data_IF_012317892194
#
_entry.id   IF_012317892194
#
_cell.length_a   1.000
_cell.length_b   1.000
_cell.length_c   1.000
_cell.angle_alpha   90.00
_cell.angle_beta   90.00
_cell.angle_gamma   90.00
#
_symmetry.space_group_name_H-M   'P 1'
#
loop_
_entity.id
_entity.type
_entity.pdbx_description
1 polymer ?
#
# COMPACT_ATOMS: atom_id res chain seq x y z
N UNK A 1 -6.04 67.76 18.97
CA UNK A 1 -4.91 67.50 18.30
C UNK A 1 -5.04 65.76 17.62
N UNK A 2 -5.85 65.64 16.58
CA UNK A 2 -5.48 66.07 15.32
C UNK A 2 -3.85 65.20 14.57
N UNK A 3 -4.01 64.44 14.26
CA UNK A 3 -3.06 64.58 13.11
C UNK A 3 -3.59 62.77 12.44
N UNK A 4 -3.89 63.33 11.04
CA UNK A 4 -4.23 62.42 9.80
C UNK A 4 -3.42 61.09 9.17
N UNK A 5 -4.10 60.18 8.66
CA UNK A 5 -3.07 59.13 7.58
C UNK A 5 -4.10 57.95 7.63
N UNK A 6 -5.44 57.99 6.26
CA UNK A 6 -5.33 57.92 5.10
C UNK A 6 -4.97 56.33 4.57
N UNK A 7 -6.23 55.65 4.05
CA UNK A 7 -6.31 54.92 2.40
C UNK A 7 -5.91 52.86 2.70
N UNK A 8 -6.35 52.75 2.50
CA UNK A 8 -7.36 51.99 1.38
C UNK A 8 -8.12 50.48 1.78
N UNK A 9 -8.94 50.16 1.73
CA UNK A 9 -9.82 48.86 1.96
C UNK A 9 -9.08 47.78 1.23
N UNK A 10 -8.67 46.96 1.47
CA UNK A 10 -8.40 45.45 1.45
C UNK A 10 -9.27 44.82 0.51
N UNK A 11 -9.13 45.04 -0.95
CA UNK A 11 -9.76 44.08 -1.67
C UNK A 11 -10.13 42.48 -0.81
N UNK A 12 -11.48 41.85 -0.79
CA UNK A 12 -11.62 40.66 -1.17
C UNK A 12 -11.00 40.04 -1.70
N UNK A 13 -10.12 38.98 -2.17
CA UNK A 13 -10.21 38.33 -2.93
C UNK A 13 -10.88 37.35 -2.91
N UNK A 14 -12.18 37.09 -3.57
CA UNK A 14 -12.67 35.93 -3.38
C UNK A 14 -12.41 34.33 -4.23
N UNK A 15 -11.67 33.91 -3.22
CA UNK A 15 -11.53 32.23 -3.94
C UNK A 15 -12.53 31.89 -4.75
N UNK A 16 -12.44 31.26 -5.20
CA UNK A 16 -13.52 30.45 -6.17
C UNK A 16 -14.00 29.17 -5.22
N UNK A 17 -15.23 28.77 -4.26
CA UNK A 17 -15.43 27.62 -4.06
C UNK A 17 -15.70 26.81 -5.20
N UNK A 18 -14.38 25.82 -5.04
CA UNK A 18 -14.77 24.41 -5.80
C UNK A 18 -15.36 23.76 -5.26
N UNK A 19 -16.90 23.58 -5.42
CA UNK A 19 -17.64 22.39 -5.31
C UNK A 19 -17.22 21.03 -5.73
N UNK A 20 -16.56 20.41 -4.81
CA UNK A 20 -16.60 18.72 -5.30
C UNK A 20 -17.77 18.14 -5.70
N UNK A 21 -18.40 18.35 -6.73
CA UNK A 21 -19.59 17.02 -7.21
C UNK A 21 -18.63 15.90 -7.32
N UNK A 22 -19.26 15.21 -6.47
CA UNK A 22 -18.52 13.56 -6.48
C UNK A 22 -19.66 12.86 -7.37
N UNK A 23 -19.31 13.00 -8.89
CA UNK A 23 -20.00 11.97 -9.58
C UNK A 23 -19.79 10.83 -9.76
N UNK A 24 -20.04 9.71 -9.73
CA UNK A 24 -19.75 8.04 -8.92
C UNK A 24 -18.67 7.82 -9.58
N UNK A 25 -17.83 6.90 -8.28
CA UNK A 25 -16.63 5.88 -8.84
C UNK A 25 -17.03 5.21 -9.97
N UNK A 26 -16.43 4.97 -11.67
CA UNK A 26 -15.73 4.29 -11.92
C UNK A 26 -14.91 2.69 -11.42
N UNK A 27 -15.80 1.28 -11.75
CA UNK A 27 -15.58 0.39 -11.21
C UNK A 27 -13.65 0.24 -11.54
N UNK A 28 -12.77 -0.19 -10.42
CA UNK A 28 -11.57 -0.27 -10.58
C UNK A 28 -11.05 -1.55 -11.31
N UNK A 29 -10.59 -1.85 -12.05
CA UNK A 29 -9.86 -2.81 -13.16
C UNK A 29 -8.34 -3.04 -13.20
N UNK A 30 -8.45 -4.33 -12.32
CA UNK A 30 -7.08 -4.88 -11.82
C UNK A 30 -6.57 -5.71 -13.26
N UNK A 31 -5.13 -5.56 -13.17
CA UNK A 31 -4.59 -6.45 -14.79
C UNK A 31 -3.51 -7.89 -13.64
N UNK A 32 -4.25 -8.77 -14.32
CA UNK A 32 -3.63 -9.81 -13.71
C UNK A 32 -1.83 -9.96 -14.46
N UNK A 33 -1.14 -10.55 -13.94
CA UNK A 33 0.07 -10.93 -14.37
C UNK A 33 0.40 -11.63 -15.72
N UNK A 34 -0.41 -12.67 -16.22
CA UNK A 34 -0.09 -13.31 -17.43
C UNK A 34 -0.64 -12.75 -18.63
N UNK A 35 -1.21 -11.14 -18.69
CA UNK A 35 -1.04 -10.36 -19.99
C UNK A 35 -2.34 -10.14 -20.44
N UNK A 36 -3.53 -11.19 -20.12
CA UNK A 36 -5.04 -10.78 -20.41
C UNK A 36 -5.64 -9.96 -19.24
N UNK A 37 -6.09 -9.44 -20.27
CA UNK A 37 -7.39 -8.56 -19.55
C UNK A 37 -8.38 -9.44 -18.72
N UNK A 38 -8.33 -10.27 -17.89
CA UNK A 38 -8.81 -11.04 -17.21
C UNK A 38 -10.20 -10.38 -16.23
N UNK A 39 -10.43 -9.25 -16.20
CA UNK A 39 -11.45 -8.94 -15.55
C UNK A 39 -12.21 -10.41 -14.92
N UNK A 40 -12.13 -10.54 -13.28
CA UNK A 40 -13.01 -11.82 -13.01
C UNK A 40 -14.51 -11.63 -13.58
N UNK A 41 -14.50 -12.21 -14.86
CA UNK A 41 -15.99 -11.97 -15.58
C UNK A 41 -17.42 -12.57 -14.72
N UNK A 42 -16.86 -13.45 -13.80
CA UNK A 42 -17.66 -14.69 -12.98
C UNK A 42 -18.94 -13.64 -11.90
N UNK A 43 -18.40 -12.33 -11.77
CA UNK A 43 -18.79 -11.27 -10.44
C UNK A 43 -19.91 -10.83 -11.28
N UNK A 44 -19.76 -10.04 -12.59
CA UNK A 44 -20.71 -9.65 -13.54
C UNK A 44 -21.36 -9.82 -14.36
N UNK A 45 -21.05 -11.53 -14.66
CA UNK A 45 -22.00 -12.14 -16.18
C UNK A 45 -21.53 -11.37 -17.45
N UNK A 46 -20.48 -10.76 -17.26
CA UNK A 46 -19.96 -9.83 -18.53
C UNK A 46 -18.58 -10.81 -19.20
N UNK A 47 -19.27 -11.03 -20.35
CA UNK A 47 -18.22 -11.33 -21.59
C UNK A 47 -16.80 -10.79 -21.40
N UNK A 48 -15.56 -10.93 -21.89
CA UNK A 48 -14.44 -10.41 -22.49
C UNK A 48 -14.93 -9.55 -23.97
N UNK A 49 -15.66 -9.77 -24.25
CA UNK A 49 -16.03 -9.03 -25.48
C UNK A 49 -17.05 -7.48 -25.22
N UNK A 50 -17.87 -7.97 -24.22
CA UNK A 50 -18.61 -6.70 -24.10
C UNK A 50 -18.02 -5.78 -22.75
N UNK A 51 -17.27 -6.25 -21.83
CA UNK A 51 -16.38 -5.31 -21.43
C UNK A 51 -15.17 -4.82 -22.25
N UNK A 52 -14.54 -5.25 -23.40
CA UNK A 52 -13.97 -4.86 -24.24
C UNK A 52 -14.94 -3.29 -25.04
N UNK A 53 -15.64 -3.77 -25.28
CA UNK A 53 -16.97 -2.82 -25.60
C UNK A 53 -16.98 -1.59 -24.62
N UNK A 54 -17.07 -1.65 -23.54
CA UNK A 54 -17.43 -0.83 -22.10
C UNK A 54 -16.16 -0.52 -22.63
N UNK A 55 -15.21 -0.44 -22.64
CA UNK A 55 -13.72 -0.06 -22.48
C UNK A 55 -13.48 1.18 -23.97
N UNK A 56 -14.04 0.01 -24.51
CA UNK A 56 -13.74 1.06 -25.90
C UNK A 56 -14.70 2.35 -25.91
N UNK A 57 -16.30 1.80 -25.92
CA UNK A 57 -17.23 3.38 -25.55
C UNK A 57 -17.35 3.75 -24.19
N UNK A 58 -16.29 3.79 -23.14
CA UNK A 58 -16.27 4.96 -21.74
C UNK A 58 -15.02 5.57 -21.56
N UNK A 59 -15.09 6.34 -21.12
CA UNK A 59 -13.92 7.17 -20.87
C UNK A 59 -13.73 6.08 -18.97
N UNK A 60 -12.32 5.56 -19.46
CA UNK A 60 -11.68 4.70 -18.47
C UNK A 60 -10.46 4.95 -17.67
N UNK A 61 -10.40 5.02 -16.22
CA UNK A 61 -9.11 5.08 -16.04
C UNK A 61 -8.47 3.48 -15.53
N UNK A 62 -7.69 3.41 -16.51
CA UNK A 62 -6.68 2.63 -15.88
C UNK A 62 -5.61 2.54 -14.89
N UNK A 63 -5.60 1.59 -13.31
CA UNK A 63 -4.74 1.48 -12.38
C UNK A 63 -3.85 0.94 -12.30
N UNK A 64 -2.38 0.82 -12.78
CA UNK A 64 -1.59 -0.25 -12.58
C UNK A 64 -0.84 -0.20 -11.31
N UNK A 65 -1.38 -1.16 -10.03
CA UNK A 65 -0.57 -0.70 -8.98
C UNK A 65 1.23 -2.11 -9.19
N UNK A 66 2.04 -0.75 -8.07
CA UNK A 66 3.30 -1.64 -8.11
C UNK A 66 3.78 -2.42 -9.26
N UNK A 67 3.81 -1.35 -10.80
CA UNK A 67 4.65 -2.12 -11.92
C UNK A 67 5.83 -2.55 -11.56
N UNK A 68 7.05 -2.07 -10.74
CA UNK A 68 7.89 -3.01 -10.11
C UNK A 68 8.14 -4.63 -9.49
N UNK A 69 6.61 -5.13 -9.64
CA UNK A 69 6.64 -6.43 -9.00
C UNK A 69 5.55 -6.98 -9.99
N UNK A 70 5.11 -6.22 -11.34
CA UNK A 70 4.98 -7.26 -12.73
C UNK A 70 6.12 -8.14 -12.91
N UNK A 71 5.62 -9.40 -13.50
CA UNK A 71 6.76 -10.07 -14.57
C UNK A 71 7.41 -9.50 -15.39
N UNK A 72 8.97 -9.14 -15.81
CA UNK A 72 9.22 -9.00 -16.33
C UNK A 72 9.02 -9.63 -17.44
N UNK A 73 8.68 -9.11 -18.67
CA UNK A 73 7.96 -9.32 -19.94
C UNK A 73 6.33 -9.38 -20.08
N UNK A 74 5.92 -8.26 -19.04
CA UNK A 74 4.17 -8.52 -19.90
C UNK A 74 4.24 -7.31 -20.98
N UNK A 75 4.22 -8.13 -22.10
CA UNK A 75 4.02 -7.43 -23.40
C UNK A 75 3.09 -6.57 -23.57
N UNK A 76 1.67 -7.26 -22.95
CA UNK A 76 0.42 -6.35 -23.29
C UNK A 76 0.11 -4.93 -22.10
N UNK A 77 1.23 -5.05 -21.21
CA UNK A 77 1.18 -3.85 -20.40
C UNK A 77 2.25 -2.78 -20.96
N UNK A 78 3.22 -3.06 -21.97
CA UNK A 78 3.88 -2.47 -22.59
C UNK A 78 3.31 -1.83 -23.61
N UNK A 79 2.53 -2.23 -24.37
CA UNK A 79 1.86 -2.32 -25.29
C UNK A 79 0.88 -1.26 -25.01
N UNK A 80 0.23 -1.33 -23.71
CA UNK A 80 -0.30 -0.09 -23.05
C UNK A 80 0.36 1.12 -22.80
N UNK A 81 1.37 0.80 -22.03
CA UNK A 81 2.23 1.88 -22.13
C UNK A 81 2.97 3.11 -23.53
N UNK A 82 2.90 2.31 -24.57
CA UNK A 82 3.41 2.63 -25.45
C UNK A 82 2.27 3.33 -26.52
N UNK A 83 1.47 3.03 -25.72
CA UNK A 83 -0.16 3.17 -26.60
C UNK A 83 -0.74 2.60 -27.83
N UNK A 84 0.58 1.38 -27.81
CA UNK A 84 -0.25 0.98 -28.99
C UNK A 84 -1.55 0.36 -28.63
N UNK A 85 -2.34 -0.12 -27.78
CA UNK A 85 -3.60 -0.24 -26.90
C UNK A 85 -4.21 1.05 -26.84
N UNK A 86 -5.93 1.12 -26.65
CA UNK A 86 -6.06 2.19 -25.35
C UNK A 86 -5.56 3.50 -25.32
N UNK A 87 -4.71 3.72 -26.29
CA UNK A 87 -4.09 5.20 -26.44
C UNK A 87 -5.22 6.05 -26.06
N UNK A 88 -6.09 6.09 -26.00
CA UNK A 88 -7.21 7.34 -25.92
C UNK A 88 -7.58 7.30 -24.57
N UNK A 89 -7.52 5.98 -23.56
CA UNK A 89 -8.02 5.97 -21.92
C UNK A 89 -6.34 6.80 -21.25
N UNK A 90 -7.10 6.94 -20.11
CA UNK A 90 -6.14 7.10 -19.29
C UNK A 90 -5.68 6.33 -18.40
N UNK A 91 -3.84 6.47 -18.59
CA UNK A 91 -3.76 4.97 -17.44
C UNK A 91 -2.43 5.55 -16.44
N UNK A 92 -2.74 5.28 -14.83
CA UNK A 92 -2.17 5.52 -13.98
C UNK A 92 -1.42 4.44 -13.22
N UNK A 93 -0.26 4.69 -13.20
CA UNK A 93 1.05 3.71 -12.80
C UNK A 93 1.66 3.98 -11.43
N UNK A 94 1.93 3.17 -10.52
CA UNK A 94 2.42 3.68 -9.46
C UNK A 94 3.54 2.34 -9.72
N UNK A 95 4.97 3.02 -9.46
CA UNK A 95 5.96 1.97 -8.80
C UNK A 95 6.97 2.68 -8.31
N UNK A 96 8.16 1.53 -8.25
CA UNK A 96 9.80 1.76 -7.49
C UNK A 96 10.84 2.79 -8.40
N UNK A 97 11.13 4.00 -8.43
CA UNK A 97 11.88 4.85 -8.93
C UNK A 97 12.98 4.54 -10.15
N UNK A 98 13.05 3.23 -9.60
CA UNK A 98 14.18 2.47 -10.75
C UNK A 98 13.79 1.57 -11.74
N UNK A 99 12.30 1.18 -12.17
CA UNK A 99 11.74 0.65 -12.46
C UNK A 99 11.30 0.80 -13.99
N UNK A 100 10.88 2.07 -14.31
CA UNK A 100 10.02 2.87 -15.01
C UNK A 100 10.82 3.77 -15.95
N UNK A 101 12.43 3.69 -15.63
CA UNK A 101 12.91 4.91 -15.94
C UNK A 101 13.09 4.82 -17.81
N UNK A 102 13.58 4.04 -18.04
CA UNK A 102 13.44 3.79 -19.49
C UNK A 102 11.74 4.19 -20.13
N UNK A 103 10.75 4.28 -19.64
CA UNK A 103 9.82 4.70 -20.45
C UNK A 103 9.07 5.68 -19.60
N UNK A 104 9.62 6.19 -19.01
CA UNK A 104 9.16 7.90 -18.28
C UNK A 104 8.60 8.99 -19.46
N UNK A 105 9.62 8.71 -20.47
CA UNK A 105 9.31 9.77 -21.94
C UNK A 105 8.04 9.51 -22.60
N UNK A 106 7.39 8.46 -22.08
CA UNK A 106 5.78 8.07 -22.48
C UNK A 106 5.03 8.44 -21.81
N UNK A 107 5.04 9.15 -20.74
CA UNK A 107 3.91 9.61 -19.70
C UNK A 107 3.95 11.35 -19.65
N UNK A 108 2.61 11.34 -20.23
CA UNK A 108 2.06 13.25 -19.73
C UNK A 108 2.49 13.78 -18.90
N UNK A 109 2.20 13.15 -17.29
CA UNK A 109 2.75 13.67 -16.33
C UNK A 109 3.59 12.66 -15.25
N UNK A 110 4.10 13.15 -14.49
CA UNK A 110 4.96 12.34 -13.06
C UNK A 110 5.26 13.34 -12.52
N UNK A 111 5.13 12.08 -11.08
CA UNK A 111 4.82 12.63 -10.06
C UNK A 111 6.00 11.41 -8.97
N UNK A 112 6.01 12.18 -7.95
CA UNK A 112 7.00 11.36 -6.64
C UNK A 112 6.60 11.56 -5.66
N UNK A 113 5.77 10.39 -4.95
CA UNK A 113 5.44 9.99 -3.56
C UNK A 113 6.62 10.34 -2.37
N UNK A 114 6.85 11.54 -2.16
CA UNK A 114 7.75 11.92 -0.77
C UNK A 114 6.70 11.33 0.30
N UNK A 115 7.50 11.07 1.40
CA UNK A 115 7.31 11.28 3.02
C UNK A 115 6.76 11.91 3.43
N UNK A 116 5.65 12.16 4.42
CA UNK A 116 4.94 13.15 5.10
C UNK A 116 5.55 14.00 5.88
N UNK A 117 5.13 15.19 5.64
CA UNK A 117 5.56 16.58 6.19
C UNK A 117 5.15 16.92 7.78
N UNK A 118 5.77 17.59 8.47
CA UNK A 118 5.31 17.59 9.92
C UNK A 118 3.96 17.59 9.96
N UNK A 119 2.88 18.27 9.14
CA UNK A 119 1.38 18.42 9.27
C UNK A 119 1.02 16.66 9.28
N UNK A 120 1.08 16.84 8.12
CA UNK A 120 0.73 15.47 7.95
C UNK A 120 1.20 14.18 8.72
N UNK A 121 2.96 14.27 9.37
CA UNK A 121 2.95 13.59 10.55
C UNK A 121 1.74 13.27 11.53
N UNK A 122 1.74 14.62 12.22
CA UNK A 122 0.56 14.83 13.03
C UNK A 122 -0.69 14.76 12.66
N UNK A 123 -1.25 14.70 11.44
CA UNK A 123 -2.65 14.13 11.04
C UNK A 123 -2.72 12.91 10.65
N UNK A 124 -1.34 12.06 10.35
CA UNK A 124 -1.66 10.62 10.92
C UNK A 124 -1.57 9.80 11.94
N UNK A 125 -0.76 10.24 13.01
CA UNK A 125 -1.08 10.01 14.54
C UNK A 125 -2.46 10.57 15.51
N UNK A 126 -3.12 11.77 15.10
CA UNK A 126 -4.44 11.90 15.31
C UNK A 126 -5.54 10.85 14.80
N UNK A 127 -5.56 10.60 13.51
CA UNK A 127 -5.82 9.63 12.52
C UNK A 127 -5.90 8.25 13.06
N UNK A 128 -4.89 7.71 13.70
CA UNK A 128 -4.55 6.30 14.04
C UNK A 128 -4.95 6.10 15.61
N UNK A 129 -4.65 7.74 16.93
CA UNK A 129 -5.35 7.73 17.83
C UNK A 129 -6.92 7.49 17.82
N UNK A 130 -7.39 8.04 17.03
CA UNK A 130 -9.20 8.11 16.70
C UNK A 130 -9.49 6.71 16.30
N UNK A 131 -8.48 6.04 15.40
CA UNK A 131 -9.34 4.69 15.11
C UNK A 131 -9.03 3.66 16.17
N UNK A 132 -7.93 4.03 17.18
CA UNK A 132 -7.89 2.87 18.31
C UNK A 132 -8.52 3.32 19.83
N UNK A 133 -9.59 4.44 19.48
CA UNK A 133 -10.23 4.80 20.62
C UNK A 133 -9.40 5.42 21.60
N UNK A 134 -8.03 5.97 21.37
CA UNK A 134 -6.92 6.01 22.55
C UNK A 134 -6.86 7.92 22.36
N UNK A 135 -6.28 8.58 23.38
CA UNK A 135 -5.79 9.58 23.09
C UNK A 135 -4.30 10.14 22.29
N UNK A 136 -4.64 11.01 21.66
CA UNK A 136 -2.99 11.53 20.63
C UNK A 136 -2.31 11.98 20.96
N UNK A 137 -2.21 12.37 22.51
CA UNK A 137 -0.97 13.33 23.50
C UNK A 137 0.05 12.20 23.14
N UNK A 138 0.00 10.58 23.53
CA UNK A 138 1.15 10.52 23.46
C UNK A 138 1.69 10.14 22.23
N UNK A 139 1.29 10.20 21.01
CA UNK A 139 1.76 10.07 20.02
C UNK A 139 2.25 11.65 19.21
N UNK A 140 1.39 12.64 19.83
CA UNK A 140 2.16 13.45 19.34
C UNK A 140 2.99 14.33 20.01
N UNK A 141 3.49 13.90 21.40
CA UNK A 141 5.16 13.77 22.11
C UNK A 141 5.99 13.20 21.31
N UNK A 142 5.81 11.61 20.49
CA UNK A 142 6.68 11.08 19.86
C UNK A 142 7.43 12.06 18.69
N UNK A 143 6.52 12.92 18.37
CA UNK A 143 6.86 13.23 16.79
C UNK A 143 7.78 14.51 17.08
N UNK A 144 7.71 14.72 18.25
CA UNK A 144 9.36 16.10 19.02
C UNK A 144 10.32 15.00 19.03
N UNK A 145 10.72 13.84 18.98
CA UNK A 145 11.94 13.19 19.39
C UNK A 145 12.35 13.13 18.23
N UNK A 146 13.94 14.00 18.23
CA UNK A 146 14.72 14.21 17.11
C UNK A 146 15.38 12.75 16.48
N UNK A 147 15.58 11.92 17.59
CA UNK A 147 16.05 10.43 17.42
C UNK A 147 15.54 9.45 16.15
N UNK A 148 14.02 9.70 16.35
CA UNK A 148 13.24 9.28 15.18
C UNK A 148 12.35 10.05 14.15
N UNK A 149 13.00 12.10 13.64
CA UNK A 149 12.42 12.34 12.90
C UNK A 149 12.06 12.17 11.18
N UNK A 150 13.42 10.59 11.14
CA UNK A 150 13.61 10.25 9.70
C UNK A 150 12.86 9.04 9.28
N UNK A 151 12.51 8.46 10.52
CA UNK A 151 11.35 7.39 10.17
C UNK A 151 9.88 7.96 10.33
N UNK A 152 9.63 8.98 11.09
CA UNK A 152 8.51 9.36 10.94
C UNK A 152 7.98 10.03 9.53
N UNK A 153 8.65 10.54 8.64
CA UNK A 153 8.27 10.65 7.55
C UNK A 153 7.78 9.65 6.53
N UNK A 154 8.58 8.31 7.05
CA UNK A 154 7.49 6.74 5.85
C UNK A 154 5.99 6.71 6.54
N UNK A 155 4.93 6.59 5.32
CA UNK A 155 4.08 6.59 6.61
C UNK A 155 3.45 4.87 7.17
N UNK A 156 4.55 3.74 6.85
CA UNK A 156 4.49 2.88 7.03
C UNK A 156 5.22 2.63 8.39
N UNK A 157 6.38 3.13 8.34
CA UNK A 157 7.23 3.11 9.59
C UNK A 157 6.44 4.14 10.96
N UNK A 158 5.89 5.21 10.69
CA UNK A 158 5.12 6.13 11.54
C UNK A 158 4.08 5.18 11.84
N UNK A 159 3.58 4.31 11.53
CA UNK A 159 2.03 3.71 11.68
C UNK A 159 2.95 2.68 12.73
N UNK A 160 3.86 1.52 12.39
CA UNK A 160 4.58 0.85 12.96
C UNK A 160 5.22 1.67 14.27
N UNK A 161 5.72 2.87 14.62
CA UNK A 161 5.77 3.45 15.97
C UNK A 161 4.76 3.82 16.74
N UNK A 162 3.51 3.88 15.64
CA UNK A 162 2.79 3.98 17.25
C UNK A 162 2.31 2.75 17.53
N UNK A 163 2.05 1.50 16.92
CA UNK A 163 2.03 0.49 17.43
C UNK A 163 2.98 0.12 18.53
N UNK A 164 4.00 0.46 18.11
CA UNK A 164 5.26 0.09 18.99
C UNK A 164 5.09 1.06 20.50
N UNK A 165 4.70 2.35 20.40
CA UNK A 165 4.46 2.82 21.19
C UNK A 165 3.42 2.46 22.47
N UNK A 166 2.17 2.01 22.02
CA UNK A 166 0.91 1.32 22.55
C UNK A 166 1.91 -0.23 23.02
N UNK A 167 2.77 -0.48 22.89
CA UNK A 167 3.21 -1.80 23.79
C UNK A 167 4.40 -1.72 24.45
N UNK A 168 5.07 -0.61 24.33
CA UNK A 168 6.70 -0.04 24.48
C UNK A 168 6.86 1.05 24.71
N UNK A 169 7.38 1.78 25.71
CA UNK A 169 7.65 2.76 25.94
C UNK A 169 8.96 3.47 24.67
N UNK A 170 9.82 2.14 25.12
CA UNK A 170 11.07 2.91 24.10
C UNK A 170 11.32 3.11 22.84
N UNK A 171 11.64 3.94 22.33
CA UNK A 171 11.77 4.27 21.02
C UNK A 171 12.73 3.50 20.01
N UNK A 172 12.63 3.25 18.93
CA UNK A 172 13.58 2.86 17.81
C UNK A 172 14.04 3.99 16.82
N UNK A 173 15.33 4.35 17.02
CA UNK A 173 15.64 5.44 16.47
C UNK A 173 16.57 5.19 14.95
N UNK A 174 16.28 3.73 14.70
CA UNK A 174 16.49 3.13 13.27
C UNK A 174 15.64 2.04 12.84
N UNK A 175 15.47 2.10 11.67
CA UNK A 175 14.62 1.24 10.63
C UNK A 175 15.06 -0.06 11.24
N UNK A 176 16.15 -0.73 11.54
CA UNK A 176 16.60 -2.00 11.83
C UNK A 176 15.73 -2.27 13.30
N UNK A 177 16.52 -1.28 13.97
CA UNK A 177 15.88 -1.56 15.35
C UNK A 177 14.16 -1.41 15.65
N UNK A 178 13.54 -0.76 14.90
CA UNK A 178 12.08 -0.27 14.38
C UNK A 178 11.52 -1.99 14.33
N UNK A 179 12.07 -2.43 13.38
CA UNK A 179 10.95 -3.89 12.83
C UNK A 179 11.73 -4.60 13.47
N UNK A 180 13.14 -4.98 14.24
CA UNK A 180 13.52 -6.04 14.95
C UNK A 180 12.31 -6.14 16.35
N UNK A 181 11.88 -4.89 16.68
CA UNK A 181 10.94 -4.38 17.81
C UNK A 181 9.51 -5.18 17.53
N UNK A 182 9.21 -4.90 16.38
CA UNK A 182 8.09 -5.13 15.76
C UNK A 182 7.97 -6.81 15.48
N UNK A 183 9.07 -7.38 14.75
CA UNK A 183 8.95 -8.64 14.82
C UNK A 183 8.80 -9.26 16.12
N UNK A 184 9.96 -8.64 17.02
CA UNK A 184 9.85 -9.33 18.68
C UNK A 184 8.11 -9.78 18.78
N UNK A 185 7.35 -8.43 18.87
CA UNK A 185 5.74 -8.54 19.23
C UNK A 185 4.99 -9.42 18.45
N UNK A 186 4.74 -9.55 17.21
CA UNK A 186 4.64 -10.76 16.28
C UNK A 186 5.07 -11.81 17.08
N UNK A 187 6.40 -12.46 17.32
CA UNK A 187 6.35 -13.49 17.62
C UNK A 187 6.03 -13.89 19.36
N UNK A 188 6.10 -12.89 20.21
CA UNK A 188 5.30 -12.97 20.76
C UNK A 188 3.92 -13.03 20.88
N UNK A 189 3.02 -12.24 20.76
CA UNK A 189 2.05 -12.77 20.39
C UNK A 189 1.54 -13.85 19.66
N UNK A 190 2.16 -14.50 18.51
CA UNK A 190 2.14 -15.75 17.71
C UNK A 190 2.29 -17.11 18.96
N UNK A 191 3.41 -17.03 19.59
CA UNK A 191 3.05 -17.93 20.33
C UNK A 191 2.14 -18.40 21.85
N UNK A 192 2.17 -16.92 22.34
CA UNK A 192 0.63 -17.25 22.99
C UNK A 192 -0.55 -17.30 22.30
N UNK A 193 -0.68 -16.77 21.46
CA UNK A 193 -1.94 -17.43 20.45
C UNK A 193 -1.82 -18.85 20.07
N UNK A 194 -0.79 -19.61 19.41
CA UNK A 194 -0.69 -21.00 19.08
C UNK A 194 -0.34 -21.89 20.46
N UNK A 195 -0.30 -21.34 21.61
CA UNK A 195 0.56 -22.00 22.71
C UNK A 195 1.67 -22.47 22.63
N UNK A 196 2.50 -21.81 22.15
CA UNK A 196 4.31 -22.13 21.89
C UNK A 196 5.13 -21.42 22.46
N UNK A 197 5.94 -21.59 23.11
CA UNK A 197 7.03 -21.22 23.27
C UNK A 197 7.79 -20.03 22.54
N UNK A 198 8.26 -19.10 22.56
CA UNK A 198 9.01 -18.05 21.51
C UNK A 198 9.91 -18.66 20.88
N UNK A 199 10.79 -19.80 21.16
CA UNK A 199 11.62 -20.31 20.23
C UNK A 199 11.09 -21.62 19.40
N UNK A 200 9.90 -22.07 20.00
CA UNK A 200 9.14 -23.25 18.86
C UNK A 200 8.66 -22.40 18.00
N UNK A 201 7.75 -21.18 18.33
CA UNK A 201 7.55 -20.65 17.11
C UNK A 201 8.75 -20.02 16.12
N UNK A 202 10.24 -19.33 16.73
CA UNK A 202 10.88 -19.12 16.05
C UNK A 202 11.62 -19.96 15.18
N UNK A 203 11.36 -21.30 15.46
CA UNK A 203 11.95 -22.55 15.12
C UNK A 203 11.29 -23.69 13.77
N UNK A 204 10.30 -23.60 14.12
CA UNK A 204 9.05 -24.08 13.72
C UNK A 204 8.51 -23.80 12.55
N UNK A 205 8.21 -22.32 12.78
CA UNK A 205 7.37 -21.55 11.89
C UNK A 205 7.60 -20.43 11.35
N UNK A 206 8.74 -19.56 12.01
CA UNK A 206 9.28 -18.26 11.23
C UNK A 206 10.56 -18.57 10.71
N UNK A 207 11.53 -19.71 10.71
CA UNK A 207 12.41 -19.77 9.88
C UNK A 207 12.07 -20.46 8.80
N UNK A 208 11.40 -21.51 8.66
CA UNK A 208 10.94 -21.79 7.56
C UNK A 208 10.37 -20.50 6.81
N UNK A 209 9.48 -19.86 7.11
CA UNK A 209 9.14 -18.38 6.23
C UNK A 209 10.17 -17.71 5.53
N UNK A 210 10.98 -17.58 6.60
CA UNK A 210 12.21 -16.36 6.65
C UNK A 210 13.17 -17.53 4.84
N UNK A 211 13.47 -18.29 5.36
CA UNK A 211 13.91 -19.05 4.43
C UNK A 211 12.77 -18.86 2.31
N UNK A 212 11.58 -18.92 2.94
CA UNK A 212 10.38 -19.02 1.69
C UNK A 212 10.97 -17.46 1.03
N UNK A 213 10.68 -16.36 1.99
CA UNK A 213 10.76 -15.28 1.83
C UNK A 213 11.94 -14.90 1.08
N UNK A 214 13.19 -15.39 1.22
CA UNK A 214 14.67 -14.98 0.75
C UNK A 214 14.38 -15.73 -0.69
N UNK A 215 14.00 -16.79 -0.74
CA UNK A 215 13.89 -17.83 -2.08
C UNK A 215 13.01 -17.00 -3.38
N UNK A 216 12.11 -16.51 -2.69
CA UNK A 216 11.14 -15.92 -3.33
C UNK A 216 11.68 -14.62 -3.67
N UNK A 217 12.68 -13.90 -3.01
CA UNK A 217 13.07 -12.60 -3.38
C UNK A 217 14.05 -12.99 -4.36
N UNK A 218 14.88 -13.84 -4.67
CA UNK A 218 15.90 -14.32 -5.38
C UNK A 218 15.17 -14.52 -6.84
N UNK A 219 13.51 -15.16 -6.91
CA UNK A 219 13.54 -15.36 -7.72
C UNK A 219 12.62 -14.10 -8.23
N UNK A 220 12.54 -12.98 -7.77
CA UNK A 220 11.69 -12.04 -8.59
C UNK A 220 10.35 -12.67 -8.14
N UNK A 221 9.97 -13.31 -7.32
CA UNK A 221 8.25 -13.47 -7.26
C UNK A 221 8.08 -12.78 -5.90
N UNK A 222 6.63 -12.04 -5.88
CA UNK A 222 6.11 -10.94 -5.56
C UNK A 222 4.91 -11.47 -4.25
N UNK A 223 4.15 -12.43 -5.45
CA UNK A 223 3.35 -13.28 -4.99
C UNK A 223 3.21 -14.64 -5.19
N UNK A 224 2.73 -15.45 -3.94
CA UNK A 224 3.03 -17.06 -3.41
C UNK A 224 2.10 -17.27 -3.52
N UNK A 225 1.50 -18.23 -3.87
CA UNK A 225 0.12 -19.14 -4.30
C UNK A 225 -0.05 -20.54 -3.37
N UNK A 226 -1.10 -20.65 -2.91
CA UNK A 226 -1.32 -22.13 -1.90
C UNK A 226 -0.24 -23.60 -2.69
N UNK A 227 0.56 -23.49 -4.09
CA UNK A 227 0.71 -24.24 -4.21
C UNK A 227 2.55 -24.17 -4.04
N UNK A 228 2.93 -23.51 -3.93
CA UNK A 228 4.54 -22.96 -3.23
C UNK A 228 4.97 -23.23 -1.93
N UNK A 229 3.27 -23.38 -1.02
CA UNK A 229 3.42 -23.67 0.08
C UNK A 229 2.73 -24.95 0.70
N UNK A 230 3.27 -26.09 -0.18
CA UNK A 230 2.62 -27.37 -0.21
C UNK A 230 4.21 -28.22 0.71
N UNK A 231 5.40 -27.24 0.18
CA UNK A 231 6.55 -28.01 0.63
C UNK A 231 6.34 -27.62 1.77
N UNK A 232 5.47 -26.94 3.04
CA UNK A 232 5.83 -26.69 3.88
C UNK A 232 4.71 -27.95 5.03
N UNK A 233 4.77 -28.64 5.92
CA UNK A 233 4.37 -29.65 6.92
C UNK A 233 3.05 -28.74 7.37
N UNK A 234 3.64 -27.28 7.63
CA UNK A 234 2.79 -26.37 8.88
C UNK A 234 2.31 -24.88 8.59
N UNK A 235 2.08 -25.20 7.16
CA UNK A 235 1.33 -23.74 6.38
C UNK A 235 0.47 -23.01 7.60
N UNK A 236 -0.70 -24.10 7.69
CA UNK A 236 -1.56 -23.30 8.20
C UNK A 236 -1.06 -22.37 9.63
N UNK A 237 -0.34 -22.98 10.70
CA UNK A 237 0.44 -22.19 11.59
C UNK A 237 1.39 -21.46 11.00
N UNK A 238 1.74 -21.24 9.56
CA UNK A 238 2.64 -20.27 9.38
C UNK A 238 1.92 -18.86 9.58
N UNK A 239 0.89 -19.22 8.45
CA UNK A 239 -0.53 -17.84 8.71
C UNK A 239 -0.67 -17.41 9.40
N UNK A 240 -0.79 -18.38 10.92
CA UNK A 240 -1.17 -17.84 12.13
C UNK A 240 -0.07 -17.30 12.96
N UNK A 241 0.97 -16.68 12.51
CA UNK A 241 2.21 -16.45 13.11
C UNK A 241 1.68 -14.53 12.80
N UNK A 242 1.29 -14.38 11.63
CA UNK A 242 0.52 -13.06 11.55
C UNK A 242 1.37 -12.11 10.77
N UNK A 243 2.32 -13.00 9.95
CA UNK A 243 3.53 -12.21 8.79
C UNK A 243 2.17 -12.42 7.61
N UNK A 244 1.68 -13.23 7.05
CA UNK A 244 1.17 -13.25 5.65
C UNK A 244 -0.67 -12.71 6.09
N UNK A 245 -0.98 -12.32 5.19
CA UNK A 245 -2.38 -12.07 5.15
C UNK A 245 -2.80 -12.82 4.25
N UNK A 246 -4.00 -13.97 4.17
CA UNK A 246 -4.79 -14.62 3.53
C UNK A 246 -5.49 -13.68 2.78
N UNK A 247 -4.78 -13.67 1.23
CA UNK A 247 -6.08 -13.02 -0.01
C UNK A 247 -7.02 -14.14 -0.19
N UNK A 248 -8.26 -14.46 0.11
CA UNK A 248 -9.13 -15.36 -0.61
C UNK A 248 -9.16 -14.83 -2.13
N UNK A 249 -8.87 -15.88 -2.93
CA UNK A 249 -8.91 -15.99 -4.39
C UNK A 249 -10.14 -16.27 -4.38
N UNK A 250 -11.31 -15.31 -4.82
CA UNK A 250 -12.97 -15.46 -5.23
C UNK A 250 -12.97 -16.83 -6.21
N UNK A 251 -12.10 -17.15 -6.89
CA UNK A 251 -12.20 -18.49 -7.74
C UNK A 251 -12.82 -19.84 -7.55
N UNK A 252 -13.52 -20.04 -5.92
CA UNK A 252 -14.35 -21.12 -5.59
C UNK A 252 -15.46 -20.66 -4.99
N UNK A 253 -16.06 -20.26 -5.08
CA UNK A 253 -17.34 -19.97 -4.50
C UNK A 253 -18.12 -20.96 -5.53
N UNK A 254 -18.52 -22.23 -5.39
CA UNK A 254 -19.22 -22.87 -5.83
C UNK A 254 -20.66 -22.69 -5.51
N UNK A 255 -22.01 -22.09 -6.69
CA UNK A 255 -23.09 -22.21 -6.33
C UNK A 255 -23.72 -23.10 -6.11
N UNK A 256 -24.52 -22.69 -4.55
CA UNK A 256 -25.37 -23.96 -3.75
C UNK A 256 -26.86 -24.55 -4.57
#
# INVERSE_FOLDING_TARGET
MGLYGSTQPIRAIRAPEQKARVRGFPLPLSVNPKGSLSITSYDCRITTSELQGVIEAKNVLIIVDAFDEANAGNRTLDRLIEGDILRHKTLLITSRPNFLQNKLSLFDSKFKVEGYDIREQLKHVKRYAAHQNIASAPFESMLKEKSIRDLCSNPLNLTLLCLLREEDTQLRNTRTALYTSIHRIIKEKAAKRLNLSPEKVEESLLRPLYRFAFEAHRENKTVVGENDFKKFNNFQQVCEVGYLTRELSMSHLQPE
#
